data_IF_978452426106
#
_entry.id   IF_978452426106
#
_cell.length_a   1.000
_cell.length_b   1.000
_cell.length_c   1.000
_cell.angle_alpha   90.00
_cell.angle_beta   90.00
_cell.angle_gamma   90.00
#
_symmetry.space_group_name_H-M   'P 1'
#
loop_
_entity.id
_entity.type
_entity.pdbx_description
1 polymer ?
#
# COMPACT_ATOMS: atom_id res chain seq x y z
N UNK A 1 -11.74 4.97 3.63
CA UNK A 1 -10.67 4.04 2.86
C UNK A 1 -10.77 2.85 3.90
N UNK A 2 -10.90 1.59 2.98
CA UNK A 2 -11.18 0.66 3.93
C UNK A 2 -10.36 -0.71 3.11
N UNK A 3 -9.75 -1.53 3.85
CA UNK A 3 -8.57 -2.58 3.16
C UNK A 3 -9.81 -3.61 3.22
N UNK A 4 -9.61 -3.96 2.13
CA UNK A 4 -9.37 -5.59 1.61
C UNK A 4 -8.67 -7.17 1.50
N UNK A 5 -8.53 -7.75 2.52
CA UNK A 5 -7.42 -8.72 2.23
C UNK A 5 -8.14 -9.24 1.11
N UNK A 6 -7.33 -9.76 0.10
CA UNK A 6 -6.94 -10.29 -0.96
C UNK A 6 -6.86 -11.91 -0.70
N UNK A 7 -7.38 -12.69 -0.74
CA UNK A 7 -7.79 -13.98 -0.64
C UNK A 7 -7.88 -14.55 -1.92
N UNK A 8 -6.78 -15.35 -2.05
CA UNK A 8 -6.17 -16.23 -3.74
C UNK A 8 -6.17 -17.47 -3.58
N UNK A 9 -5.91 -18.07 -4.56
CA UNK A 9 -5.88 -19.93 -4.30
C UNK A 9 -4.46 -20.03 -3.62
N UNK A 10 -3.41 -18.89 -3.35
CA UNK A 10 -2.22 -19.17 -2.69
C UNK A 10 -2.42 -18.40 -1.38
N UNK A 11 -2.35 -19.71 -0.61
CA UNK A 11 -2.21 -19.43 0.74
C UNK A 11 -1.95 -18.45 1.43
N UNK A 12 -2.34 -17.40 2.33
CA UNK A 12 -2.00 -16.01 3.01
C UNK A 12 -0.80 -15.52 2.84
N UNK A 13 -0.93 -15.04 1.31
CA UNK A 13 -0.21 -14.10 0.63
C UNK A 13 -0.13 -12.66 1.44
N UNK A 14 -0.51 -12.58 2.49
CA UNK A 14 -0.76 -11.16 3.08
C UNK A 14 -0.47 -9.95 2.12
N UNK A 15 -1.58 -9.69 1.50
CA UNK A 15 -1.93 -8.66 0.40
C UNK A 15 -3.02 -8.09 1.26
N UNK A 16 -3.18 -6.85 1.03
CA UNK A 16 -4.33 -5.88 1.31
C UNK A 16 -4.50 -5.02 0.11
N UNK A 17 -5.35 -4.56 -0.56
CA UNK A 17 -6.27 -3.61 -1.19
C UNK A 17 -7.28 -2.68 -0.74
N UNK A 18 -6.79 -1.41 -1.89
CA UNK A 18 -7.96 -0.48 -1.03
C UNK A 18 -7.69 0.62 -2.25
N UNK A 19 -9.01 1.06 -2.46
CA UNK A 19 -9.07 2.29 -3.58
C UNK A 19 -10.04 3.15 -3.11
N UNK A 20 -9.80 4.43 -3.50
CA UNK A 20 -10.48 5.93 -2.91
C UNK A 20 -10.22 6.92 -3.48
N UNK A 21 -10.72 7.56 -4.35
CA UNK A 21 -10.76 9.09 -4.41
C UNK A 21 -9.95 9.20 -5.87
N UNK A 22 -10.11 7.59 -6.90
CA UNK A 22 -8.93 7.80 -8.21
C UNK A 22 -7.70 6.90 -7.40
N UNK A 23 -7.56 6.91 -6.35
CA UNK A 23 -6.26 6.24 -6.02
C UNK A 23 -6.41 4.63 -5.95
N UNK A 24 -5.69 4.10 -6.06
CA UNK A 24 -5.55 2.69 -5.42
C UNK A 24 -3.87 2.17 -4.87
N UNK A 25 -5.03 1.96 -3.35
CA UNK A 25 -3.32 1.16 -2.85
C UNK A 25 -3.60 0.16 -2.39
N UNK A 26 -2.50 -1.29 -2.39
CA UNK A 26 -1.68 -2.26 -1.71
C UNK A 26 -1.10 -2.01 -0.61
N UNK A 27 -1.00 -2.98 0.14
CA UNK A 27 -0.36 -3.00 1.56
C UNK A 27 0.44 -4.91 1.18
N UNK A 28 1.42 -5.06 1.57
CA UNK A 28 1.70 -6.50 1.15
C UNK A 28 2.99 -6.69 2.16
N UNK A 29 2.73 -7.72 2.94
CA UNK A 29 3.77 -8.42 3.76
C UNK A 29 4.99 -8.77 3.52
N UNK A 30 5.53 -8.10 3.52
CA UNK A 30 7.26 -8.92 2.86
C UNK A 30 8.15 -10.19 4.20
N UNK A 31 7.82 -11.04 4.15
CA UNK A 31 8.44 -11.94 5.23
C UNK A 31 10.28 -11.96 5.02
N UNK A 32 11.08 -12.86 5.56
CA UNK A 32 12.31 -12.56 4.81
C UNK A 32 12.92 -13.87 4.67
N UNK A 33 11.88 -15.13 4.23
CA UNK A 33 11.63 -16.07 3.77
C UNK A 33 11.97 -16.48 1.94
N UNK A 34 11.36 -15.11 1.17
CA UNK A 34 11.41 -14.95 0.06
C UNK A 34 12.98 -15.51 -0.32
N UNK A 35 12.91 -15.75 -1.74
CA UNK A 35 14.43 -15.26 -2.91
C UNK A 35 14.55 -13.96 -3.24
N UNK A 36 14.98 -13.23 -2.45
CA UNK A 36 15.06 -11.74 -2.49
C UNK A 36 15.78 -10.90 -1.70
N UNK A 37 15.80 -9.75 -2.03
CA UNK A 37 16.67 -8.50 -1.34
C UNK A 37 16.13 -8.44 0.09
N UNK A 38 17.11 -8.71 1.27
CA UNK A 38 16.77 -9.02 2.23
C UNK A 38 16.69 -7.37 2.99
N UNK A 39 15.50 -6.95 2.93
CA UNK A 39 14.39 -5.55 3.86
C UNK A 39 14.27 -6.30 5.21
N UNK A 40 13.92 -5.30 5.94
CA UNK A 40 13.96 -5.96 7.35
C UNK A 40 11.93 -6.35 7.23
N UNK A 41 11.59 -7.46 7.86
CA UNK A 41 10.24 -7.93 7.57
C UNK A 41 9.61 -6.61 7.83
N UNK A 42 7.83 -6.37 6.94
CA UNK A 42 7.00 -5.75 7.75
C UNK A 42 5.83 -5.74 6.64
N UNK A 43 5.07 -4.61 7.22
CA UNK A 43 4.21 -4.29 5.91
C UNK A 43 4.66 -3.04 4.70
N UNK A 44 4.80 -3.79 3.86
CA UNK A 44 5.26 -2.69 2.48
C UNK A 44 3.71 -2.11 1.74
N UNK A 45 3.31 -0.25 2.02
CA UNK A 45 2.61 -0.12 1.62
C UNK A 45 2.65 0.66 0.36
N UNK A 46 1.78 0.65 -0.85
CA UNK A 46 2.27 1.12 -1.79
C UNK A 46 0.84 1.75 -2.69
N UNK A 47 1.41 3.14 -3.25
CA UNK A 47 -0.12 3.46 -4.16
C UNK A 47 0.33 3.77 -5.68
N UNK A 48 -0.72 3.66 -6.78
CA UNK A 48 -1.55 4.50 -7.40
C UNK A 48 -2.03 5.64 -8.15
N UNK A 49 -2.06 5.95 -9.48
CA UNK A 49 -3.49 6.55 -9.54
C UNK A 49 -3.70 5.81 -10.46
N UNK A 50 -5.55 5.71 -10.18
CA UNK A 50 -6.05 5.13 -11.24
C UNK A 50 -5.86 5.36 -12.57
N UNK A 51 -6.17 7.12 -12.75
CA UNK A 51 -6.56 7.85 -14.13
C UNK A 51 -5.49 7.67 -14.61
N UNK A 52 -4.24 7.41 -14.46
CA UNK A 52 -3.09 7.70 -14.57
C UNK A 52 -2.50 5.77 -15.10
N UNK A 53 -1.89 5.58 -16.44
CA UNK A 53 -1.37 3.86 -16.14
C UNK A 53 0.25 4.36 -15.21
N UNK A 54 0.02 4.35 -14.09
CA UNK A 54 1.59 4.87 -13.43
C UNK A 54 2.05 3.81 -12.61
N UNK A 55 3.08 3.04 -12.20
CA UNK A 55 3.67 2.34 -11.86
C UNK A 55 3.32 2.46 -10.01
N UNK A 56 3.20 1.84 -9.13
CA UNK A 56 3.28 1.91 -7.69
C UNK A 56 3.73 2.48 -7.17
N UNK A 57 4.08 3.41 -6.66
CA UNK A 57 4.80 4.06 -6.02
C UNK A 57 4.78 3.53 -4.38
N UNK A 58 6.34 3.33 -3.72
CA UNK A 58 6.19 2.99 -2.16
C UNK A 58 5.62 4.01 -1.32
N UNK A 59 4.53 4.34 -0.28
CA UNK A 59 4.48 5.15 0.64
C UNK A 59 5.64 5.40 1.26
N UNK A 60 6.17 6.29 1.79
CA UNK A 60 7.14 6.81 2.46
C UNK A 60 7.28 5.98 4.12
N UNK A 61 8.46 5.72 4.88
CA UNK A 61 8.19 4.80 6.05
C UNK A 61 7.87 3.38 6.04
N UNK A 62 7.74 3.13 4.66
CA UNK A 62 7.62 1.19 4.77
C UNK A 62 8.95 0.89 4.38
N UNK A 63 9.21 -0.58 5.37
CA UNK A 63 8.32 -1.15 5.74
C UNK A 63 7.63 -0.75 7.20
N UNK A 64 6.44 -1.14 7.54
CA UNK A 64 5.70 -0.58 8.84
C UNK A 64 6.13 -2.15 9.83
N UNK A 65 5.81 -1.74 10.84
CA UNK A 65 5.88 -3.54 11.66
C UNK A 65 4.31 -3.49 11.84
N UNK A 66 3.56 -3.12 12.39
CA UNK A 66 2.18 -3.51 11.85
C UNK A 66 1.35 -3.00 10.80
N UNK A 67 -0.68 -3.80 10.21
CA UNK A 67 -0.53 -3.42 9.26
C UNK A 67 -1.51 -2.10 9.32
N UNK A 68 -1.91 -1.96 10.62
CA UNK A 68 -2.63 -0.36 11.19
C UNK A 68 -1.69 0.38 10.99
N UNK A 69 -0.47 0.54 11.28
CA UNK A 69 0.96 2.17 10.54
C UNK A 69 0.41 1.72 9.26
N UNK A 70 0.71 0.45 8.15
CA UNK A 70 0.39 0.67 6.75
C UNK A 70 -1.00 1.28 6.72
N UNK A 71 -1.83 0.69 7.11
CA UNK A 71 -3.33 1.91 6.70
C UNK A 71 -3.39 3.00 7.09
N UNK A 72 -2.83 3.54 8.00
CA UNK A 72 -2.82 5.01 8.85
C UNK A 72 -1.74 5.73 7.96
N UNK A 73 -0.29 5.03 7.41
CA UNK A 73 0.06 5.65 6.26
C UNK A 73 -0.34 5.89 4.56
N UNK A 74 -1.05 5.24 4.48
CA UNK A 74 -2.21 5.09 2.94
C UNK A 74 -2.88 6.04 3.28
N UNK A 75 -3.91 6.82 4.59
CA UNK A 75 -4.37 7.34 5.42
C UNK A 75 -4.32 8.78 4.49
N UNK A 76 -2.97 9.12 5.48
CA UNK A 76 -2.12 10.16 5.56
C UNK A 76 -1.72 10.57 3.89
N UNK A 77 -1.06 9.59 2.87
CA UNK A 77 -0.78 10.07 1.75
C UNK A 77 -2.13 9.95 0.75
N UNK A 78 -3.52 9.70 1.04
CA UNK A 78 -4.61 9.69 0.14
C UNK A 78 -4.74 11.17 0.65
N UNK A 79 -4.88 11.53 1.86
CA UNK A 79 -5.03 13.18 2.43
C UNK A 79 -4.05 14.53 1.58
N UNK A 80 -2.80 13.93 1.53
CA UNK A 80 -1.55 14.36 0.81
C UNK A 80 -2.20 14.66 -1.06
N UNK A 81 -2.32 13.62 -1.34
CA UNK A 81 -2.81 13.07 -2.88
C UNK A 81 -3.61 13.82 -3.38
N UNK A 82 -5.26 14.13 -2.65
CA UNK A 82 -6.09 14.63 -2.75
C UNK A 82 -5.78 16.75 -2.17
N UNK A 83 -5.04 16.74 -1.79
CA UNK A 83 -5.10 18.02 -1.22
C UNK A 83 -4.04 18.90 -2.44
N UNK A 84 -2.80 18.19 -3.13
CA UNK A 84 -2.20 18.18 -4.23
C UNK A 84 -3.29 18.62 -5.24
N UNK A 85 -4.15 17.81 -6.22
CA UNK A 85 -5.19 17.72 -6.60
C UNK A 85 -5.58 18.92 -6.63
N UNK A 86 -6.59 19.79 -5.56
CA UNK A 86 -7.64 20.83 -5.53
C UNK A 86 -6.70 22.17 -5.32
N UNK A 87 -5.45 22.64 -5.44
CA UNK A 87 -4.40 22.94 -5.68
C UNK A 87 -4.00 24.10 -6.98
N UNK A 88 -4.64 23.05 -8.21
CA UNK A 88 -4.62 23.85 -9.94
C UNK A 88 -5.42 24.35 -9.90
#
# INVERSE_FOLDING_TARGET
MQFNRVVGPVEDMGIWNASSDGFSFVISYESRGGPGFHGPPGYVASWRSLSQNTAAIRVGGSPFKTLAEAEEACKAMLGYLTRNLDGE
#
